data_IF_791912298487
#
_entry.id   IF_791912298487
#
_cell.length_a   1.000
_cell.length_b   1.000
_cell.length_c   1.000
_cell.angle_alpha   90.00
_cell.angle_beta   90.00
_cell.angle_gamma   90.00
#
_symmetry.space_group_name_H-M   'P 1'
#
loop_
_entity.id
_entity.type
_entity.pdbx_description
1 polymer ?
#
# COMPACT_ATOMS: atom_id res chain seq x y z
N UNK A 1 18.09 23.47 -14.31
CA UNK A 1 18.27 22.48 -13.29
C UNK A 1 16.89 22.75 -12.18
N UNK A 2 15.85 21.57 -12.72
CA UNK A 2 15.26 21.74 -11.73
C UNK A 2 15.02 20.93 -10.60
N UNK A 3 15.65 21.49 -9.28
CA UNK A 3 15.30 21.03 -8.10
C UNK A 3 13.52 21.18 -7.45
N UNK A 4 13.03 19.66 -8.34
CA UNK A 4 12.39 19.41 -7.86
C UNK A 4 11.90 19.21 -6.61
N UNK A 5 11.54 19.89 -5.04
CA UNK A 5 11.58 19.84 -3.68
C UNK A 5 11.83 18.36 -3.59
N UNK A 6 12.53 17.52 -3.13
CA UNK A 6 13.06 16.24 -2.67
C UNK A 6 12.13 15.38 -1.46
N UNK A 7 10.82 15.04 -1.69
CA UNK A 7 9.84 15.25 -0.92
C UNK A 7 10.29 14.71 0.05
N UNK A 8 10.38 15.07 1.72
CA UNK A 8 11.15 14.24 2.80
C UNK A 8 10.23 13.21 3.00
N UNK A 9 10.57 12.26 2.61
CA UNK A 9 9.49 10.62 2.71
C UNK A 9 9.45 10.23 4.29
N UNK A 10 10.92 10.88 4.93
CA UNK A 10 10.57 10.45 6.66
C UNK A 10 9.89 11.12 6.92
N UNK A 11 9.48 12.52 6.48
CA UNK A 11 8.41 13.36 7.60
C UNK A 11 7.34 13.26 6.98
N UNK A 12 6.61 12.58 5.82
CA UNK A 12 5.72 11.92 5.28
C UNK A 12 5.47 10.66 6.14
N UNK A 13 6.62 9.72 6.58
CA UNK A 13 6.45 8.56 7.40
C UNK A 13 5.92 9.04 8.96
N UNK A 14 6.76 10.09 9.58
CA UNK A 14 6.30 10.19 10.48
C UNK A 14 5.14 10.80 10.87
N UNK A 15 4.26 11.70 10.00
CA UNK A 15 3.50 12.17 10.41
C UNK A 15 2.20 11.10 9.84
N UNK A 16 2.47 9.89 9.49
CA UNK A 16 1.46 9.06 9.44
C UNK A 16 1.58 8.30 10.69
N UNK A 17 2.53 7.82 11.32
CA UNK A 17 2.85 7.88 12.82
C UNK A 17 1.99 8.38 13.62
N UNK A 18 2.38 9.82 13.76
CA UNK A 18 1.71 10.79 14.34
C UNK A 18 -0.09 10.71 14.40
N UNK A 19 -0.67 10.07 13.31
CA UNK A 19 -1.69 10.07 12.84
C UNK A 19 -2.64 9.02 13.10
N UNK A 20 -1.21 7.44 13.62
CA UNK A 20 -2.02 6.70 14.17
C UNK A 20 -2.35 6.47 15.78
N UNK A 21 -3.32 5.30 16.09
CA UNK A 21 -4.07 5.63 17.25
C UNK A 21 -2.79 4.98 18.37
N UNK A 22 -2.40 5.01 19.35
CA UNK A 22 -1.43 4.40 20.27
C UNK A 22 -1.17 3.09 20.34
N UNK A 23 -2.02 2.86 20.55
CA UNK A 23 -2.44 1.18 20.47
C UNK A 23 -2.87 0.46 19.15
N UNK A 24 -2.03 1.64 17.77
CA UNK A 24 -1.86 0.56 16.81
C UNK A 24 -0.88 -0.57 16.51
N UNK A 25 -1.34 -1.30 15.84
CA UNK A 25 -0.72 -2.76 15.62
C UNK A 25 0.47 -2.53 14.27
N UNK A 26 1.29 -3.58 14.32
CA UNK A 26 2.39 -3.25 12.77
C UNK A 26 1.33 -3.69 11.68
N UNK A 27 0.01 -4.09 12.14
CA UNK A 27 -0.54 -4.33 10.38
C UNK A 27 -1.60 -3.09 10.13
N UNK A 28 -1.48 -1.97 11.27
CA UNK A 28 -1.76 -0.80 10.70
C UNK A 28 -0.92 0.26 10.11
N UNK A 29 0.21 0.00 10.95
CA UNK A 29 1.15 1.09 10.47
C UNK A 29 1.49 0.28 8.59
N UNK A 30 1.68 -0.74 8.58
CA UNK A 30 1.58 -1.20 6.66
C UNK A 30 1.02 -1.35 6.14
N UNK A 31 -0.63 -1.44 6.37
CA UNK A 31 -1.69 -0.92 5.83
C UNK A 31 -1.45 0.94 5.73
N UNK A 32 -1.38 1.69 6.85
CA UNK A 32 -1.43 3.00 6.69
C UNK A 32 -0.11 3.58 5.38
N UNK A 33 0.97 2.58 5.18
CA UNK A 33 1.84 2.90 4.25
C UNK A 33 1.77 2.60 2.67
N UNK A 34 1.24 1.28 2.74
CA UNK A 34 0.07 0.64 1.57
C UNK A 34 -0.93 1.52 1.05
N UNK A 35 -1.21 2.45 1.34
CA UNK A 35 -2.51 3.57 1.12
C UNK A 35 -1.33 4.60 0.55
N UNK A 36 -0.43 4.97 1.45
CA UNK A 36 0.28 6.31 1.01
C UNK A 36 1.13 5.91 -0.67
N UNK A 37 0.90 4.85 -0.72
CA UNK A 37 1.90 4.11 -1.80
C UNK A 37 0.93 3.84 -2.73
N UNK A 38 -0.17 4.00 -2.57
CA UNK A 38 -1.37 3.81 -3.39
C UNK A 38 -1.17 4.50 -4.66
N UNK A 39 -1.38 4.42 -6.12
CA UNK A 39 -1.89 5.29 -7.34
C UNK A 39 -2.59 5.95 -6.85
N UNK A 40 -2.72 7.42 -6.84
CA UNK A 40 -3.24 8.97 -6.66
C UNK A 40 -3.43 9.12 -8.16
N UNK A 41 -4.69 9.35 -8.60
CA UNK A 41 -4.71 10.38 -9.34
C UNK A 41 -4.51 11.61 -9.33
N UNK A 42 -4.85 12.82 -10.76
CA UNK A 42 -4.28 13.95 -10.88
C UNK A 42 -4.90 14.84 -9.56
N UNK A 43 -5.94 14.05 -8.68
CA UNK A 43 -6.86 15.31 -7.87
C UNK A 43 -6.69 15.13 -6.36
N UNK A 44 -5.50 13.79 -6.25
CA UNK A 44 -5.54 13.28 -4.65
C UNK A 44 -5.83 12.31 -4.24
N UNK A 45 -7.19 11.86 -5.03
CA UNK A 45 -7.77 10.69 -4.98
C UNK A 45 -7.12 9.55 -5.05
N UNK A 46 -7.68 8.04 -4.41
CA UNK A 46 -6.77 7.10 -4.43
C UNK A 46 -7.86 6.07 -5.94
N UNK A 47 -7.04 6.14 -6.74
CA UNK A 47 -7.15 5.40 -7.97
C UNK A 47 -7.93 4.26 -7.79
N UNK A 48 -8.91 3.08 -7.85
CA UNK A 48 -9.45 1.98 -7.73
C UNK A 48 -8.69 0.87 -8.11
N UNK A 49 -7.85 0.27 -7.35
CA UNK A 49 -7.37 -0.96 -7.76
C UNK A 49 -7.92 -1.32 -9.04
N UNK A 50 -6.96 -1.93 -9.87
CA UNK A 50 -7.33 -2.38 -11.24
C UNK A 50 -8.18 -3.91 -10.93
N UNK A 51 -9.41 -4.18 -11.01
CA UNK A 51 -10.06 -5.03 -10.75
C UNK A 51 -9.16 -6.23 -11.40
N UNK A 52 -8.91 -7.40 -10.58
CA UNK A 52 -8.82 -8.46 -11.91
C UNK A 52 -9.82 -9.35 -11.97
N UNK A 53 -9.51 -9.95 -13.36
CA UNK A 53 -10.22 -10.96 -14.15
C UNK A 53 -10.52 -11.96 -12.72
N UNK A 54 -12.22 -12.55 -12.62
CA UNK A 54 -12.56 -13.84 -12.04
C UNK A 54 -11.41 -14.67 -12.00
N UNK A 55 -11.11 -14.90 -13.17
CA UNK A 55 -10.30 -16.21 -13.51
C UNK A 55 -8.74 -15.88 -13.03
N UNK A 56 -8.06 -14.65 -13.42
CA UNK A 56 -6.65 -14.03 -12.89
C UNK A 56 -6.86 -14.09 -11.63
N UNK A 57 -7.36 -14.10 -10.40
CA UNK A 57 -7.77 -13.82 -8.93
C UNK A 57 -7.98 -15.49 -8.52
N UNK A 58 -8.57 -16.50 -9.14
CA UNK A 58 -8.72 -18.04 -8.89
C UNK A 58 -7.14 -18.39 -9.64
N UNK A 59 -6.56 -17.81 -10.55
CA UNK A 59 -5.47 -18.48 -10.68
C UNK A 59 -4.09 -18.13 -9.42
N UNK A 60 -3.69 -16.98 -9.67
CA UNK A 60 -3.37 -16.56 -8.21
C UNK A 60 -3.22 -17.31 -6.71
N UNK A 61 -4.50 -17.47 -6.55
CA UNK A 61 -4.87 -17.65 -5.24
C UNK A 61 -4.52 -19.08 -5.14
N UNK A 62 -4.60 -20.00 -6.37
CA UNK A 62 -3.93 -21.45 -6.36
C UNK A 62 -2.54 -21.17 -6.38
N UNK A 63 -1.75 -20.53 -6.80
CA UNK A 63 -0.48 -20.85 -6.91
C UNK A 63 0.03 -20.41 -5.52
N UNK A 64 -0.46 -19.29 -4.78
CA UNK A 64 -0.47 -18.86 -3.49
C UNK A 64 -0.80 -20.46 -2.50
N UNK A 65 -1.70 -21.03 -2.37
CA UNK A 65 -2.55 -22.26 -1.79
C UNK A 65 -0.82 -23.34 -1.98
N UNK A 66 -0.90 -23.12 -3.23
CA UNK A 66 -0.01 -24.49 -3.41
C UNK A 66 1.90 -23.80 -2.60
N UNK A 67 1.85 -22.91 -2.91
CA UNK A 67 3.51 -22.17 -2.23
C UNK A 67 2.97 -22.12 -0.74
N UNK A 68 2.01 -22.39 0.05
CA UNK A 68 2.10 -22.29 1.55
C UNK A 68 2.04 -23.75 1.69
N UNK A 69 1.24 -24.73 0.77
CA UNK A 69 1.70 -26.16 1.01
C UNK A 69 3.17 -27.05 1.05
N UNK A 70 3.59 -25.94 0.18
CA UNK A 70 5.00 -26.22 0.04
C UNK A 70 6.14 -26.09 1.71
N UNK A 71 5.40 -25.50 2.63
CA UNK A 71 7.21 -24.78 3.60
C UNK A 71 6.37 -25.51 4.45
#
# INVERSE_FOLDING_TARGET
MSDQGKVDVKAEVRALLDRLPDDCSYADVQRGIAVLMWPKQGDGSLAPPKRLEPDEVKRRLREWLKSESDK
#
